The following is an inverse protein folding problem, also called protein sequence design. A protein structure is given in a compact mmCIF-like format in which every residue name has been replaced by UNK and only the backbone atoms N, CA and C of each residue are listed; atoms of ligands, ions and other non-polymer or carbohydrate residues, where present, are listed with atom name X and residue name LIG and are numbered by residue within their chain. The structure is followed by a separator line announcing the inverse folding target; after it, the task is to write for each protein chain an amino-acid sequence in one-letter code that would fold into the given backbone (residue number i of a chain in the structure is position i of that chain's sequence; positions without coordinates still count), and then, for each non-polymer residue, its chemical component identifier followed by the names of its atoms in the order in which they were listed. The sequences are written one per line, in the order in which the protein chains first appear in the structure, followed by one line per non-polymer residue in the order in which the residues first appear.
data_IF_550854830447
#
_entry.id   IF_550854830447
#
_cell.length_a   1.000
_cell.length_b   1.000
_cell.length_c   1.000
_cell.angle_alpha   90.00
_cell.angle_beta   90.00
_cell.angle_gamma   90.00
#
_symmetry.space_group_name_H-M   'P 1'
#
loop_
_entity.id
_entity.type
_entity.pdbx_description
1 polymer ?
#
# COMPACT_ATOMS: atom_id res chain seq x y z
N UNK A 1 -19.57 62.57 22.35
CA UNK A 1 -18.61 62.41 23.52
C UNK A 1 -19.52 60.99 23.96
N UNK A 2 -18.49 59.24 23.38
CA UNK A 2 -17.90 58.63 24.49
C UNK A 2 -18.80 58.38 25.19
N UNK A 3 -19.76 57.11 25.53
CA UNK A 3 -18.76 55.40 25.62
C UNK A 3 -20.13 55.31 26.46
N UNK A 4 -20.41 53.39 26.41
CA UNK A 4 -19.22 52.32 26.11
C UNK A 4 -20.32 51.50 25.95
N UNK A 5 -19.88 50.84 24.45
CA UNK A 5 -20.02 49.80 23.99
C UNK A 5 -19.30 48.44 24.61
N UNK A 6 -19.48 47.92 25.76
CA UNK A 6 -18.96 46.76 26.25
C UNK A 6 -18.61 45.87 24.87
N UNK A 7 -18.13 45.33 24.17
CA UNK A 7 -17.60 44.27 23.38
C UNK A 7 -17.47 42.66 24.47
N UNK A 8 -18.34 41.83 24.47
CA UNK A 8 -18.03 40.76 25.16
C UNK A 8 -17.18 40.04 24.32
N UNK A 9 -15.90 39.76 25.10
CA UNK A 9 -14.64 39.24 24.22
C UNK A 9 -15.06 37.95 24.35
N UNK A 10 -15.79 37.13 23.36
CA UNK A 10 -16.23 35.43 23.04
C UNK A 10 -14.99 35.21 23.47
N UNK A 11 -14.52 34.13 24.89
CA UNK A 11 -13.97 33.62 25.02
C UNK A 11 -13.95 32.29 24.07
N UNK A 12 -12.86 32.14 23.42
CA UNK A 12 -12.64 30.84 22.52
C UNK A 12 -12.40 29.84 23.77
N UNK A 13 -13.03 29.16 23.87
CA UNK A 13 -12.52 28.15 24.89
C UNK A 13 -11.61 27.29 23.91
N UNK A 14 -10.54 26.67 24.31
CA UNK A 14 -9.62 25.75 23.72
C UNK A 14 -10.30 24.65 22.92
N UNK A 15 -10.11 24.46 21.48
CA UNK A 15 -10.72 23.96 20.66
C UNK A 15 -10.71 22.42 21.04
N UNK A 16 -12.14 22.24 21.50
CA UNK A 16 -12.45 20.56 22.09
C UNK A 16 -11.79 19.49 20.96
N UNK A 17 -10.96 18.95 20.92
CA UNK A 17 -10.16 18.03 20.10
C UNK A 17 -11.08 16.80 19.90
N UNK A 18 -12.32 16.77 19.35
CA UNK A 18 -13.18 15.46 19.40
C UNK A 18 -12.53 14.56 18.61
N UNK A 19 -12.08 13.32 19.39
CA UNK A 19 -11.42 12.58 18.83
C UNK A 19 -12.02 12.06 17.90
N UNK A 20 -11.28 11.55 16.40
CA UNK A 20 -12.22 10.97 15.10
C UNK A 20 -13.27 9.70 15.80
N UNK A 21 -14.09 9.07 15.30
CA UNK A 21 -15.21 8.48 15.26
C UNK A 21 -13.82 6.75 14.21
N UNK A 22 -14.26 5.47 14.48
CA UNK A 22 -13.60 5.12 13.64
C UNK A 22 -13.67 4.57 12.34
N UNK A 23 -15.13 4.90 11.29
CA UNK A 23 -15.31 5.38 10.24
C UNK A 23 -14.65 6.61 9.65
N UNK A 24 -14.43 7.30 10.33
CA UNK A 24 -13.59 8.94 9.80
C UNK A 24 -12.18 8.27 10.06
N UNK A 25 -11.63 7.47 10.64
CA UNK A 25 -10.23 6.73 11.01
C UNK A 25 -10.30 6.16 9.58
N UNK A 26 -11.03 5.17 9.37
CA UNK A 26 -11.08 4.03 8.53
C UNK A 26 -10.88 5.30 7.10
N UNK A 27 -11.80 6.11 6.91
CA UNK A 27 -11.72 6.93 5.64
C UNK A 27 -10.95 8.15 4.97
N UNK A 28 -10.21 8.65 7.03
CA UNK A 28 -8.68 9.41 6.53
C UNK A 28 -7.74 8.30 5.98
N UNK A 29 -7.86 6.97 6.55
CA UNK A 29 -6.75 5.86 6.30
C UNK A 29 -6.75 6.01 4.77
N UNK A 30 -7.95 5.81 4.48
CA UNK A 30 -8.18 5.40 2.95
C UNK A 30 -7.20 6.42 2.39
N UNK A 31 -8.21 7.82 2.48
CA UNK A 31 -7.64 8.83 1.59
C UNK A 31 -5.98 9.29 1.80
N UNK A 32 -5.58 9.16 2.69
CA UNK A 32 -4.19 9.41 3.17
C UNK A 32 -3.20 8.02 2.08
N UNK A 33 -3.72 7.31 2.02
CA UNK A 33 -3.16 5.81 1.27
C UNK A 33 -3.18 6.17 -0.31
N UNK A 34 -4.16 6.67 -0.77
CA UNK A 34 -4.64 7.11 -2.11
C UNK A 34 -3.85 7.95 -2.29
N UNK A 35 -3.76 9.26 -1.76
CA UNK A 35 -2.56 10.21 -2.32
C UNK A 35 -1.37 9.93 -2.00
N UNK A 36 -0.67 9.41 -1.01
CA UNK A 36 0.67 8.90 -0.70
C UNK A 36 1.47 7.93 -2.00
N UNK A 37 0.08 6.98 -2.09
CA UNK A 37 0.57 6.15 -3.29
C UNK A 37 0.65 6.58 -4.74
N UNK A 38 -0.34 7.60 -4.62
CA UNK A 38 -0.08 8.24 -6.21
C UNK A 38 0.82 9.06 -6.36
N UNK A 39 1.22 9.83 -4.90
CA UNK A 39 2.39 10.84 -4.77
C UNK A 39 3.69 10.22 -5.37
N UNK A 40 3.80 9.17 -4.75
CA UNK A 40 5.24 8.46 -4.92
C UNK A 40 5.31 8.08 -5.91
N UNK A 41 4.31 7.32 -6.98
CA UNK A 41 4.54 6.86 -8.17
C UNK A 41 4.53 8.19 -9.20
N UNK A 42 4.36 9.15 -9.14
CA UNK A 42 4.42 10.45 -9.63
C UNK A 42 5.32 10.59 -9.53
N UNK A 43 6.36 10.57 -8.75
CA UNK A 43 7.56 11.12 -8.17
C UNK A 43 9.05 10.21 -8.84
N UNK A 44 8.08 9.02 -9.65
CA UNK A 44 9.58 8.45 -10.46
C UNK A 44 9.43 9.26 -11.86
N UNK A 45 8.79 9.81 -11.44
CA UNK A 45 8.80 10.76 -13.44
C UNK A 45 10.68 11.76 -13.01
N UNK A 46 10.86 11.89 -12.25
CA UNK A 46 12.12 12.24 -11.62
C UNK A 46 13.33 11.45 -10.97
N UNK A 47 14.59 11.70 -12.08
CA UNK A 47 15.65 10.80 -12.19
C UNK A 47 16.10 10.99 -10.37
N UNK A 48 16.03 11.98 -9.57
CA UNK A 48 16.73 11.81 -8.08
C UNK A 48 15.63 11.44 -7.51
N UNK A 49 14.55 10.36 -7.68
CA UNK A 49 13.67 10.24 -6.59
C UNK A 49 14.35 8.77 -7.02
N UNK A 50 14.71 8.22 -8.05
CA UNK A 50 15.45 6.35 -8.00
C UNK A 50 16.90 6.75 -7.07
N UNK A 51 17.72 7.72 -7.10
CA UNK A 51 18.55 7.89 -6.64
C UNK A 51 18.54 8.17 -4.88
N UNK A 52 17.44 8.82 -4.44
CA UNK A 52 16.79 9.08 -3.09
C UNK A 52 16.12 7.52 -2.91
N UNK A 53 15.81 6.92 -3.56
CA UNK A 53 14.54 5.51 -2.93
C UNK A 53 15.29 4.98 -1.91
N UNK A 54 16.66 5.05 -1.74
CA UNK A 54 17.41 4.11 -0.66
C UNK A 54 17.19 2.48 -0.80
N UNK A 55 17.52 1.56 -0.14
CA UNK A 55 17.37 0.21 -0.41
C UNK A 55 16.66 -0.52 -1.70
N UNK A 56 16.88 -1.29 -2.65
CA UNK A 56 18.19 -1.38 -2.92
C UNK A 56 18.64 -0.90 -3.78
N UNK A 57 18.31 0.48 -4.17
CA UNK A 57 18.96 1.38 -5.23
C UNK A 57 19.96 2.39 -4.70
N UNK A 58 21.25 2.60 -5.02
CA UNK A 58 22.48 3.01 -4.77
C UNK A 58 22.10 4.72 -4.74
N UNK A 59 22.17 5.32 -3.80
CA UNK A 59 22.38 6.65 -4.04
C UNK A 59 23.35 7.83 -4.61
N UNK A 60 24.55 6.74 -5.20
CA UNK A 60 25.11 7.47 -6.28
C UNK A 60 25.25 6.24 -6.94
N UNK A 61 24.85 6.15 -8.23
CA UNK A 61 24.40 5.48 -9.41
C UNK A 61 26.24 5.60 -10.21
N UNK A 62 27.08 4.66 -9.55
CA UNK A 62 28.61 4.18 -10.35
C UNK A 62 29.58 3.72 -9.66
N UNK A 63 29.25 3.92 -8.03
CA UNK A 63 30.39 3.04 -7.22
C UNK A 63 30.14 1.72 -7.27
N UNK A 64 30.76 1.08 -8.64
CA UNK A 64 31.26 0.07 -9.46
C UNK A 64 31.92 -0.97 -7.84
N UNK A 65 31.93 -2.56 -8.31
CA UNK A 65 31.95 -3.51 -7.11
C UNK A 65 33.37 -3.01 -6.76
N UNK A 66 33.66 -2.36 -5.39
CA UNK A 66 34.51 -1.93 -4.75
C UNK A 66 34.10 -1.01 -3.78
N UNK A 67 34.28 -1.30 -2.93
CA UNK A 67 33.71 -0.66 -0.90
C UNK A 67 32.49 0.30 -1.50
N UNK A 68 31.68 -0.10 -0.72
CA UNK A 68 30.40 0.81 0.21
C UNK A 68 29.64 0.95 -0.92
N UNK A 69 28.71 -0.01 -0.95
CA UNK A 69 27.13 0.92 -1.49
C UNK A 69 26.54 1.79 -0.54
N UNK A 70 25.94 2.84 -1.09
CA UNK A 70 25.55 3.46 0.20
C UNK A 70 24.11 4.09 -0.55
N UNK A 71 22.92 3.27 0.63
CA UNK A 71 21.61 3.73 -0.07
C UNK A 71 21.35 4.91 0.72
N UNK A 72 20.27 6.10 0.59
CA UNK A 72 19.76 7.02 0.87
C UNK A 72 18.85 6.53 2.61
N UNK A 73 19.44 7.38 3.61
CA UNK A 73 18.88 7.46 4.67
C UNK A 73 17.34 6.87 4.82
N UNK A 74 16.59 8.45 4.11
CA UNK A 74 15.56 8.39 4.40
C UNK A 74 15.29 8.56 2.35
N UNK A 75 13.77 7.64 2.57
CA UNK A 75 13.50 7.51 1.15
C UNK A 75 12.32 8.26 0.93
N UNK A 76 12.89 9.04 -1.02
CA UNK A 76 11.64 9.43 -1.49
C UNK A 76 10.33 8.92 -1.85
N UNK A 77 10.26 7.52 -1.51
CA UNK A 77 9.01 7.01 -1.70
C UNK A 77 9.00 5.76 -0.69
N UNK A 78 8.38 6.03 0.48
CA UNK A 78 8.58 4.84 1.84
C UNK A 78 7.55 4.13 1.71
N UNK A 79 6.51 4.50 1.27
CA UNK A 79 5.52 2.96 1.12
C UNK A 79 5.77 2.22 -0.09
N UNK A 80 6.45 2.94 -1.17
CA UNK A 80 6.67 2.04 -2.20
C UNK A 80 7.82 1.34 -2.25
N UNK A 81 8.83 1.72 -1.45
CA UNK A 81 10.13 0.82 -0.98
C UNK A 81 9.70 -0.46 -0.10
N UNK A 82 8.75 0.36 1.38
CA UNK A 82 8.54 -0.85 2.37
C UNK A 82 7.66 -1.94 1.48
N UNK A 83 6.82 -1.97 0.48
CA UNK A 83 6.10 -2.73 -0.32
C UNK A 83 7.20 -3.61 -1.18
N UNK A 84 7.93 -3.04 -1.60
CA UNK A 84 8.95 -3.70 -2.28
C UNK A 84 10.16 -4.60 -1.27
N UNK A 85 10.68 -4.16 0.15
CA UNK A 85 11.25 -4.52 0.57
C UNK A 85 10.93 -5.75 1.34
N UNK A 86 9.33 -5.63 1.46
CA UNK A 86 8.78 -7.14 2.18
C UNK A 86 8.56 -7.77 1.68
N UNK A 87 7.97 -7.72 0.34
CA UNK A 87 7.18 -8.60 -0.75
C UNK A 87 8.27 -8.85 -1.76
N UNK A 88 8.87 -7.91 -2.13
CA UNK A 88 9.40 -8.29 -3.84
C UNK A 88 10.64 -9.00 -3.53
N UNK A 89 11.44 -8.42 -2.56
CA UNK A 89 12.96 -8.80 -2.44
C UNK A 89 13.17 -10.25 -1.32
N UNK A 90 11.79 -10.38 -0.89
CA UNK A 90 11.87 -11.42 -0.17
C UNK A 90 10.92 -13.07 -0.93
N UNK A 91 10.85 -12.71 -1.99
CA UNK A 91 10.40 -14.15 -2.70
C UNK A 91 11.54 -15.12 -3.37
N UNK A 92 11.68 -16.25 -3.43
CA UNK A 92 12.44 -17.06 -3.73
C UNK A 92 13.07 -16.84 -5.17
N UNK A 93 14.34 -16.51 -5.29
CA UNK A 93 14.98 -16.67 -6.36
C UNK A 93 15.06 -14.85 -6.57
N UNK A 94 14.27 -14.06 -6.06
CA UNK A 94 14.96 -12.42 -5.93
C UNK A 94 15.66 -12.37 -5.17
N UNK A 95 15.51 -12.50 -3.91
CA UNK A 95 16.06 -12.25 -2.77
C UNK A 95 17.23 -13.02 -2.80
N UNK A 96 18.12 -13.61 -4.09
CA UNK A 96 19.57 -14.43 -4.50
C UNK A 96 20.26 -13.01 -5.35
N UNK A 97 19.75 -12.42 -6.11
CA UNK A 97 20.17 -11.44 -6.97
C UNK A 97 21.11 -10.47 -6.40
N UNK A 98 22.45 -10.44 -6.57
CA UNK A 98 23.78 -9.33 -6.78
C UNK A 98 23.20 -8.11 -6.10
N UNK A 99 24.02 -7.12 -5.65
CA UNK A 99 23.34 -5.74 -5.13
C UNK A 99 23.21 -5.29 -6.38
N UNK A 100 24.65 -5.63 -7.40
CA UNK A 100 24.41 -5.33 -8.90
C UNK A 100 23.52 -5.34 -9.62
N UNK A 101 23.08 -6.12 -9.75
CA UNK A 101 21.31 -6.55 -10.16
C UNK A 101 20.39 -5.25 -10.08
N UNK A 102 20.39 -4.43 -8.75
CA UNK A 102 19.17 -3.86 -8.58
C UNK A 102 20.14 -2.22 -9.12
N UNK A 103 21.78 -2.20 -8.57
CA UNK A 103 21.73 -0.71 -8.26
C UNK A 103 21.86 -0.66 -9.83
N UNK A 104 22.95 -1.32 -10.42
CA UNK A 104 23.05 -0.66 -11.80
C UNK A 104 22.18 -0.95 -13.20
N UNK A 105 21.77 -2.85 -12.91
CA UNK A 105 20.90 -2.57 -14.04
C UNK A 105 19.22 -2.06 -13.76
N UNK A 106 18.88 -2.54 -13.04
CA UNK A 106 17.23 -2.32 -12.83
C UNK A 106 17.43 -0.84 -12.59
N UNK A 107 18.29 -0.38 -11.80
CA UNK A 107 18.23 1.26 -11.19
C UNK A 107 18.33 2.54 -12.76
N UNK A 108 19.72 1.99 -13.52
CA UNK A 108 20.07 2.26 -14.44
C UNK A 108 18.68 2.29 -15.48
N UNK A 109 18.11 1.37 -15.78
CA UNK A 109 17.10 1.22 -17.06
C UNK A 109 15.89 2.33 -16.12
N UNK A 110 15.62 1.93 -15.17
CA UNK A 110 14.57 2.94 -14.41
C UNK A 110 15.02 4.33 -14.65
N UNK A 111 16.23 4.81 -14.68
CA UNK A 111 16.53 6.11 -14.32
C UNK A 111 16.81 6.97 -16.05
N UNK A 112 16.85 6.39 -17.20
CA UNK A 112 17.46 6.38 -18.12
C UNK A 112 15.02 6.38 -19.12
N UNK A 113 14.51 5.84 -18.42
CA UNK A 113 13.20 5.76 -18.46
C UNK A 113 12.63 7.23 -17.63
N UNK A 114 13.25 7.52 -17.02
CA UNK A 114 12.70 8.93 -16.20
C UNK A 114 13.42 10.07 -17.01
N UNK A 115 14.63 9.77 -17.59
CA UNK A 115 15.25 10.73 -18.35
C UNK A 115 14.73 11.50 -19.38
N UNK A 116 13.79 9.89 -20.06
CA UNK A 116 13.53 10.31 -21.50
C UNK A 116 11.80 10.79 -21.54
N UNK A 117 11.47 10.82 -20.42
CA UNK A 117 10.11 11.40 -20.26
C UNK A 117 9.08 10.39 -20.64
N UNK A 118 9.06 9.48 -20.60
CA UNK A 118 8.55 8.29 -21.42
C UNK A 118 6.72 8.53 -20.21
N UNK A 119 6.95 8.56 -18.59
CA UNK A 119 6.26 8.96 -18.49
C UNK A 119 4.83 10.12 -18.71
N UNK A 120 5.54 11.36 -19.03
CA UNK A 120 4.89 12.47 -19.43
C UNK A 120 4.65 12.02 -21.15
N UNK A 121 3.60 11.40 -21.48
CA UNK A 121 3.21 11.58 -22.67
C UNK A 121 1.86 12.10 -23.20
N UNK A 122 2.41 13.38 -22.62
CA UNK A 122 1.65 14.49 -22.71
C UNK A 122 1.74 15.28 -24.13
N UNK A 123 1.58 14.19 -25.34
CA UNK A 123 1.55 14.89 -26.91
C UNK A 123 -0.11 14.07 -27.30
N UNK A 124 -1.38 15.22 -27.22
CA UNK A 124 -2.45 15.28 -27.68
C UNK A 124 -3.53 14.38 -26.97
N UNK A 125 -3.81 15.16 -26.04
CA UNK A 125 -5.27 15.14 -25.20
C UNK A 125 -6.18 14.29 -25.29
N UNK A 126 -5.60 12.87 -25.04
CA UNK A 126 -6.71 12.39 -24.74
C UNK A 126 -6.27 11.62 -23.70
N UNK A 127 -7.04 11.09 -22.45
CA UNK A 127 -6.21 10.15 -21.63
C UNK A 127 -5.66 8.85 -21.91
N UNK A 128 -4.69 9.32 -22.22
CA UNK A 128 -3.27 8.23 -23.10
C UNK A 128 -3.78 6.72 -22.04
N UNK A 129 -3.52 5.69 -23.09
CA UNK A 129 -3.51 4.31 -22.32
C UNK A 129 -2.75 3.86 -21.00
N UNK A 130 -1.17 4.91 -21.05
CA UNK A 130 -0.51 4.91 -19.93
C UNK A 130 -1.05 5.20 -18.99
N UNK A 131 -1.80 6.39 -19.07
CA UNK A 131 -2.19 7.26 -17.79
C UNK A 131 -3.73 6.40 -17.12
N UNK A 132 -4.15 5.63 -17.95
CA UNK A 132 -4.99 4.49 -17.36
C UNK A 132 -4.70 2.94 -17.07
N UNK A 133 -3.16 2.67 -18.01
CA UNK A 133 -2.48 1.79 -16.93
C UNK A 133 -1.63 2.09 -15.63
N UNK A 134 -1.42 3.17 -15.23
CA UNK A 134 -0.70 3.77 -14.52
C UNK A 134 -1.92 3.57 -13.05
N UNK A 135 -2.58 4.54 -13.37
CA UNK A 135 -3.99 4.68 -12.50
C UNK A 135 -4.70 3.23 -11.81
N UNK A 136 -4.71 1.98 -13.21
CA UNK A 136 -5.31 0.63 -12.35
C UNK A 136 -3.91 0.29 -11.96
N UNK A 137 -3.20 0.47 -12.31
CA UNK A 137 -1.57 -0.15 -11.19
C UNK A 137 -1.65 0.27 -9.95
N UNK A 138 -1.60 1.92 -10.00
CA UNK A 138 -1.83 2.05 -8.49
C UNK A 138 -3.11 1.76 -7.72
N UNK A 139 -3.99 1.53 -7.96
CA UNK A 139 -4.93 1.38 -7.39
C UNK A 139 -5.10 -0.28 -6.59
N UNK A 140 -4.05 -1.52 -7.65
CA UNK A 140 -3.68 -2.72 -7.23
C UNK A 140 -2.79 -2.36 -6.08
N UNK A 141 -1.24 -1.42 -6.25
CA UNK A 141 -0.72 -1.21 -5.24
C UNK A 141 -1.01 -0.31 -3.85
N UNK A 142 -2.15 0.53 -3.85
CA UNK A 142 -3.07 0.76 -2.63
C UNK A 142 -3.90 0.19 -1.96
N UNK A 143 -4.11 -0.99 -2.66
CA UNK A 143 -4.59 -2.20 -1.94
C UNK A 143 -4.11 -3.19 -1.24
N UNK A 144 -2.74 -2.92 -1.79
CA UNK A 144 -1.40 -3.67 -0.68
C UNK A 144 -1.21 -2.96 0.21
N UNK A 145 -0.98 -1.79 -0.19
CA UNK A 145 -0.44 -0.70 0.87
C UNK A 145 -1.05 -0.90 1.96
N UNK A 146 -2.70 -0.48 2.40
CA UNK A 146 -3.53 -0.84 3.01
C UNK A 146 -3.70 -2.05 3.36
N UNK A 147 -3.25 -3.28 3.02
CA UNK A 147 -3.45 -3.97 3.50
C UNK A 147 -1.98 -4.69 4.43
N UNK A 148 -1.15 -4.35 4.05
CA UNK A 148 0.47 -3.88 4.26
C UNK A 148 0.44 -3.09 5.55
N UNK A 149 -0.19 -1.99 6.05
CA UNK A 149 0.07 -0.62 7.14
C UNK A 149 -1.63 -1.24 8.16
N UNK A 150 -2.83 -1.67 7.26
CA UNK A 150 -4.24 -1.28 7.96
C UNK A 150 -4.48 -2.50 8.51
N UNK A 151 -3.35 -3.96 8.06
CA UNK A 151 -3.64 -5.45 8.21
C UNK A 151 -5.22 -5.63 7.64
N UNK A 152 -5.72 -6.81 8.00
CA UNK A 152 -6.96 -7.13 8.25
C UNK A 152 -7.68 -7.29 8.79
N UNK A 153 -9.55 -6.83 8.74
CA UNK A 153 -10.56 -7.33 9.80
C UNK A 153 -9.52 -8.11 10.69
N UNK A 154 -10.08 -7.08 12.39
CA UNK A 154 -9.78 -7.77 13.43
C UNK A 154 -10.86 -8.14 13.81
N UNK A 155 -11.46 -9.70 14.21
CA UNK A 155 -12.66 -10.13 14.25
C UNK A 155 -12.66 -10.53 15.76
N UNK A 156 -12.62 -10.46 16.85
CA UNK A 156 -12.67 -11.34 18.42
C UNK A 156 -13.53 -12.48 18.18
N UNK A 157 -13.48 -13.69 18.22
CA UNK A 157 -13.49 -15.03 17.95
C UNK A 157 -14.89 -15.28 19.27
N UNK A 158 -14.41 -14.52 20.40
CA UNK A 158 -14.77 -14.89 21.27
C UNK A 158 -16.46 -14.04 21.00
N UNK A 159 -16.82 -13.93 20.11
CA UNK A 159 -18.10 -12.60 19.82
C UNK A 159 -18.69 -13.13 18.27
N UNK A 160 -18.40 -14.34 17.68
CA UNK A 160 -18.53 -14.62 16.79
C UNK A 160 -19.87 -15.32 16.90
N UNK A 161 -21.09 -15.25 15.45
CA UNK A 161 -22.20 -15.84 15.84
C UNK A 161 -22.01 -17.58 15.63
N UNK A 162 -22.71 -18.13 16.19
CA UNK A 162 -22.30 -19.58 15.35
C UNK A 162 -23.14 -19.86 14.34
N UNK A 163 -23.73 -18.98 13.40
CA UNK A 163 -24.03 -19.92 12.34
C UNK A 163 -24.57 -17.87 11.32
N UNK A 164 -24.30 -17.38 10.28
CA UNK A 164 -24.71 -16.47 9.19
C UNK A 164 -25.99 -16.83 8.91
N UNK A 165 -26.69 -15.99 8.72
CA UNK A 165 -27.54 -15.89 7.55
C UNK A 165 -27.25 -15.67 6.41
N UNK A 166 -27.70 -16.34 5.37
CA UNK A 166 -27.30 -16.28 3.60
C UNK A 166 -28.32 -14.93 3.03
N UNK A 167 -29.81 -14.67 3.85
CA UNK A 167 -30.79 -13.86 3.24
C UNK A 167 -30.19 -12.27 3.70
N UNK A 168 -28.92 -12.26 4.48
CA UNK A 168 -28.54 -10.91 4.95
C UNK A 168 -27.25 -10.80 4.26
N UNK A 169 -27.31 -9.13 3.56
CA UNK A 169 -25.84 -9.06 3.07
C UNK A 169 -24.86 -8.65 4.03
N UNK A 170 -25.44 -8.26 5.36
CA UNK A 170 -24.37 -7.79 6.05
C UNK A 170 -24.04 -8.91 7.26
N UNK A 171 -24.86 -9.91 7.02
CA UNK A 171 -24.53 -11.37 7.81
C UNK A 171 -22.63 -11.78 7.05
N UNK A 172 -22.97 -11.95 5.70
CA UNK A 172 -22.55 -12.31 4.13
C UNK A 172 -21.28 -11.38 4.60
N UNK A 173 -21.41 -10.37 5.00
CA UNK A 173 -20.17 -9.13 4.50
C UNK A 173 -19.36 -9.29 6.13
N UNK A 174 -20.21 -9.95 7.49
CA UNK A 174 -19.24 -10.25 8.90
C UNK A 174 -18.59 -11.47 8.56
N UNK A 175 -19.52 -12.51 7.51
CA UNK A 175 -18.69 -13.81 7.52
C UNK A 175 -17.56 -14.07 6.86
N UNK A 176 -17.23 -13.17 5.77
CA UNK A 176 -16.27 -12.86 5.01
C UNK A 176 -15.21 -11.62 5.71
N UNK A 177 -15.80 -11.37 6.86
CA UNK A 177 -14.20 -10.23 7.71
C UNK A 177 -13.98 -11.43 8.26
N UNK A 178 -14.77 -12.07 9.16
CA UNK A 178 -14.56 -13.49 10.18
C UNK A 178 -13.69 -14.54 9.33
N UNK A 179 -13.68 -15.03 8.52
CA UNK A 179 -12.80 -15.69 7.36
C UNK A 179 -11.24 -15.20 6.66
N UNK A 180 -11.56 -13.66 6.35
CA UNK A 180 -10.61 -13.11 6.26
C UNK A 180 -9.40 -12.66 7.55
N UNK A 181 -9.86 -12.70 9.14
CA UNK A 181 -9.71 -12.87 9.94
C UNK A 181 -8.79 -13.99 10.28
N UNK A 182 -9.70 -15.29 10.25
CA UNK A 182 -8.94 -16.30 10.49
C UNK A 182 -7.61 -16.60 9.66
N UNK A 183 -7.80 -16.36 8.46
CA UNK A 183 -7.06 -16.54 7.11
C UNK A 183 -5.55 -15.95 7.34
N UNK A 184 -5.74 -14.82 8.10
CA UNK A 184 -4.34 -13.55 7.99
C UNK A 184 -3.84 -13.74 9.72
N UNK A 185 -4.79 -14.05 10.75
CA UNK A 185 -3.98 -14.23 12.22
C UNK A 185 -4.33 -15.39 12.47
N UNK A 186 -5.02 -16.46 12.22
CA UNK A 186 -5.24 -17.73 12.85
C UNK A 186 -5.19 -18.99 11.78
N UNK A 187 -5.18 -20.20 11.62
CA UNK A 187 -4.68 -21.30 10.66
C UNK A 187 -5.82 -21.72 9.66
N UNK A 188 -7.07 -20.73 9.53
CA UNK A 188 -7.73 -21.52 8.61
C UNK A 188 -7.15 -21.86 7.17
N UNK A 189 -5.73 -21.53 6.80
CA UNK A 189 -4.83 -22.10 5.72
C UNK A 189 -4.60 -23.12 5.38
N UNK A 190 -4.45 -23.67 6.82
CA UNK A 190 -3.61 -25.21 7.33
C UNK A 190 -5.02 -26.03 7.41
N UNK A 191 -6.47 -25.37 8.11
CA UNK A 191 -7.28 -26.64 7.91
C UNK A 191 -7.92 -26.60 6.91
N UNK A 192 -7.90 -25.58 6.09
CA UNK A 192 -8.75 -25.44 4.01
C UNK A 192 -7.15 -26.50 3.69
N UNK A 193 -6.23 -26.61 3.59
CA UNK A 193 -5.27 -27.70 2.86
C UNK A 193 -5.20 -29.08 3.86
N UNK A 194 -5.66 -29.00 4.87
CA UNK A 194 -6.14 -30.59 5.94
C UNK A 194 -7.28 -31.39 5.08
N UNK A 195 -8.52 -30.30 4.95
CA UNK A 195 -9.88 -30.63 4.22
C UNK A 195 -9.79 -31.31 2.94
N UNK A 196 -8.57 -30.57 2.03
CA UNK A 196 -8.49 -30.74 0.67
C UNK A 196 -7.76 -31.87 0.70
N UNK A 197 -7.00 -32.38 1.93
CA UNK A 197 -6.25 -33.49 2.02
C UNK A 197 -6.79 -34.50 2.04
N UNK A 198 -7.78 -34.76 2.84
CA UNK A 198 -9.11 -35.37 3.34
C UNK A 198 -9.82 -35.99 2.10
N UNK A 199 -10.36 -34.89 1.28
CA UNK A 199 -11.19 -34.86 0.23
C UNK A 199 -10.41 -35.71 -0.75
N UNK A 200 -10.30 -36.98 -1.20
CA UNK A 200 -10.47 -37.09 -2.49
C UNK A 200 -11.36 -37.00 -3.88
N UNK A 201 -11.97 -36.46 -3.56
CA UNK A 201 -13.13 -36.29 -4.72
C UNK A 201 -13.24 -34.49 -4.99
N UNK A 202 -12.15 -34.03 -5.72
CA UNK A 202 -12.59 -32.78 -6.58
C UNK A 202 -13.70 -32.82 -7.66
N UNK A 203 -14.11 -33.93 -7.96
CA UNK A 203 -15.19 -34.04 -9.73
C UNK A 203 -16.09 -34.28 -9.28
N UNK A 204 -16.73 -34.55 -8.19
CA UNK A 204 -18.35 -33.94 -7.54
C UNK A 204 -18.68 -32.63 -7.44
N UNK A 205 -18.00 -31.64 -7.33
CA UNK A 205 -17.98 -30.15 -6.94
C UNK A 205 -18.09 -29.63 -8.23
N UNK A 206 -17.42 -30.16 -9.55
CA UNK A 206 -17.59 -29.26 -10.68
C UNK A 206 -19.00 -29.10 -11.49
N UNK A 207 -19.54 -28.66 -11.86
CA UNK A 207 -20.83 -28.52 -12.63
C UNK A 207 -20.60 -29.12 -13.99
#
# INVERSE_FOLDING_TARGET
MNGERRHAFNSHGPPTNIPLDAEQIKALFNILTHFETYHEIEEFKKPETLSNYGYPFAQSAGAGAGSGVTYAPESSAPLLQSLFTRFILKLPGVSTFAPEFWNVQVQGILTNLAEADLSESYDKGALGIRKTLATASSTVIETVARGMIGGAPYSDPAKRPAKYSLESARDLAHAWDDAMHDLVYEDLCDDLFHHLAETDDFDSHSP
#
